data_IF_861477482547
#
_entry.id   IF_861477482547
#
_cell.length_a   1.000
_cell.length_b   1.000
_cell.length_c   1.000
_cell.angle_alpha   90.00
_cell.angle_beta   90.00
_cell.angle_gamma   90.00
#
_symmetry.space_group_name_H-M   'P 1'
#
loop_
_entity.id
_entity.type
_entity.pdbx_description
1 polymer ?
#
# COMPACT_ATOMS: atom_id res chain seq x y z
N UNK A 1 2.15 -1.58 7.85
CA UNK A 1 3.30 -1.02 8.76
C UNK A 1 3.83 -1.12 9.82
N UNK A 2 4.26 -1.76 10.93
CA UNK A 2 3.74 -1.15 12.53
C UNK A 2 5.03 -0.56 12.60
N UNK A 3 4.96 0.30 13.61
CA UNK A 3 5.95 1.42 13.92
C UNK A 3 7.23 0.98 14.47
N UNK A 4 7.09 -0.54 14.75
CA UNK A 4 8.87 -1.07 15.05
C UNK A 4 9.38 -1.73 14.06
N UNK A 5 8.89 -1.83 12.91
CA UNK A 5 9.46 -1.64 11.60
C UNK A 5 9.20 -1.05 10.60
N UNK A 6 9.63 0.22 10.93
CA UNK A 6 9.16 1.40 10.18
C UNK A 6 10.48 1.56 9.24
N UNK A 7 11.66 0.62 10.15
CA UNK A 7 13.23 0.92 9.18
C UNK A 7 13.39 -0.74 8.49
N UNK A 8 12.60 -1.64 8.54
CA UNK A 8 13.06 -2.75 8.34
C UNK A 8 12.90 -2.83 6.47
N UNK A 9 13.68 -2.50 5.97
CA UNK A 9 13.66 -2.05 4.52
C UNK A 9 13.78 -3.49 3.55
N UNK A 10 14.05 -4.80 4.12
CA UNK A 10 13.61 -6.30 3.89
C UNK A 10 11.93 -6.16 3.43
N UNK A 11 11.15 -5.64 4.95
CA UNK A 11 9.71 -5.91 4.60
C UNK A 11 9.39 -4.80 3.19
N UNK A 12 9.86 -3.76 3.71
CA UNK A 12 9.50 -2.77 2.33
C UNK A 12 9.91 -2.64 1.29
N UNK A 13 10.58 -3.68 0.51
CA UNK A 13 11.40 -4.13 -0.48
C UNK A 13 10.63 -5.02 -0.96
N UNK A 14 10.11 -6.31 0.13
CA UNK A 14 9.23 -7.08 -0.23
C UNK A 14 7.53 -6.58 -0.53
N UNK A 15 7.30 -5.45 0.10
CA UNK A 15 5.64 -4.74 -0.23
C UNK A 15 6.37 -4.15 -1.85
N UNK A 16 7.02 -3.58 -2.01
CA UNK A 16 7.24 -2.70 -3.46
C UNK A 16 7.23 -4.31 -4.74
N UNK A 17 8.06 -5.41 -4.04
CA UNK A 17 7.95 -6.46 -5.30
C UNK A 17 6.12 -6.90 -5.18
N UNK A 18 5.29 -7.08 -4.40
CA UNK A 18 3.92 -7.00 -4.02
C UNK A 18 3.23 -6.25 -5.06
N UNK A 19 3.72 -5.26 -4.91
CA UNK A 19 2.81 -3.54 -5.81
C UNK A 19 3.16 -4.33 -7.10
N UNK A 20 4.05 -4.72 -7.54
CA UNK A 20 4.64 -4.71 -9.15
C UNK A 20 4.51 -6.11 -9.80
N UNK A 21 4.33 -7.15 -8.45
CA UNK A 21 3.52 -8.26 -9.36
C UNK A 21 2.39 -8.33 -9.61
N UNK A 22 2.14 -8.83 -10.61
CA UNK A 22 0.96 -8.80 -11.72
C UNK A 22 0.07 -7.85 -12.00
N UNK A 23 0.98 -6.50 -12.01
CA UNK A 23 0.03 -5.07 -11.61
C UNK A 23 -1.05 -4.96 -10.82
N UNK A 24 -0.92 -5.34 -9.58
CA UNK A 24 -1.87 -5.48 -8.21
C UNK A 24 -3.06 -6.02 -8.94
N UNK A 25 -2.85 -6.50 -9.91
CA UNK A 25 -4.51 -7.04 -10.56
C UNK A 25 -5.10 -8.67 -9.81
N UNK A 26 -4.00 -9.19 -8.84
CA UNK A 26 -4.27 -10.36 -8.22
C UNK A 26 -5.23 -9.56 -7.33
N UNK A 27 -6.44 -10.84 -6.73
CA UNK A 27 -7.08 -10.50 -5.27
C UNK A 27 -6.47 -10.23 -4.02
N UNK A 28 -4.84 -10.74 -3.79
CA UNK A 28 -4.37 -10.84 -2.66
C UNK A 28 -3.55 -9.17 -3.10
N UNK A 29 -3.71 -8.91 -4.02
CA UNK A 29 -2.45 -7.57 -4.51
C UNK A 29 -2.30 -6.52 -3.07
N UNK A 30 -1.88 -5.84 -2.87
CA UNK A 30 -1.78 -4.52 -1.65
C UNK A 30 -2.45 -3.25 -2.71
N UNK A 31 -3.33 -3.01 -2.12
CA UNK A 31 -4.11 -1.41 -2.63
C UNK A 31 -3.53 -0.14 -1.72
N UNK A 32 -3.46 -0.41 -0.47
CA UNK A 32 -2.91 0.44 0.53
C UNK A 32 -2.01 -0.05 1.31
N UNK A 33 -1.17 1.14 1.69
CA UNK A 33 0.08 0.15 2.48
C UNK A 33 -0.40 1.82 3.95
N UNK A 34 -0.60 1.17 4.57
CA UNK A 34 -1.31 1.46 6.28
C UNK A 34 -0.02 1.31 6.87
N UNK A 35 0.86 2.27 7.64
CA UNK A 35 1.73 3.10 8.11
C UNK A 35 1.37 3.32 9.23
N UNK A 36 2.35 2.76 10.57
CA UNK A 36 1.96 3.11 12.17
C UNK A 36 2.78 4.53 11.89
N UNK A 37 2.65 5.67 11.90
CA UNK A 37 3.71 6.89 11.82
C UNK A 37 2.89 7.95 11.74
N UNK A 38 3.19 9.32 12.24
CA UNK A 38 2.96 10.56 11.82
C UNK A 38 2.99 10.92 9.97
N UNK A 39 2.82 12.54 10.19
CA UNK A 39 3.12 12.64 8.67
C UNK A 39 4.40 13.03 8.09
N UNK A 40 5.48 13.43 9.13
CA UNK A 40 7.00 13.39 8.70
C UNK A 40 7.23 11.83 8.49
N UNK A 41 7.17 11.01 8.76
CA UNK A 41 7.22 9.52 8.83
C UNK A 41 6.48 8.88 7.89
N UNK A 42 5.59 9.32 7.12
CA UNK A 42 4.97 8.61 6.23
C UNK A 42 5.83 9.39 4.60
N UNK A 43 5.60 10.76 5.09
CA UNK A 43 6.61 11.20 3.49
C UNK A 43 8.04 10.42 3.48
N UNK A 44 8.92 9.71 4.69
CA UNK A 44 9.84 9.27 4.66
C UNK A 44 9.89 7.89 4.27
N UNK A 45 8.63 7.18 4.74
CA UNK A 45 8.24 6.13 3.98
C UNK A 45 7.94 6.12 2.44
N UNK A 46 7.44 6.91 2.51
CA UNK A 46 7.32 7.19 1.07
C UNK A 46 8.71 7.51 -0.18
N UNK A 47 9.30 7.89 0.37
CA UNK A 47 10.59 7.99 -0.30
C UNK A 47 11.51 6.96 -0.41
N UNK A 48 11.30 6.48 0.54
CA UNK A 48 11.93 5.00 0.18
C UNK A 48 11.58 4.06 -0.37
N UNK A 49 9.88 4.18 0.09
CA UNK A 49 8.97 2.94 -1.44
C UNK A 49 9.43 3.50 -3.04
N UNK A 50 9.35 5.20 -2.98
CA UNK A 50 9.94 5.19 -4.30
C UNK A 50 11.39 4.73 -4.81
N UNK A 51 12.50 4.62 -4.11
CA UNK A 51 13.46 4.02 -4.28
C UNK A 51 13.97 2.81 -4.47
N UNK A 52 13.06 2.10 -3.74
CA UNK A 52 12.58 0.86 -4.00
C UNK A 52 12.04 0.30 -5.31
N UNK A 53 10.77 0.96 -5.95
CA UNK A 53 10.12 0.67 -6.51
C UNK A 53 10.67 1.26 -8.14
N UNK A 54 11.52 2.00 -8.02
CA UNK A 54 12.56 2.86 -8.97
C UNK A 54 13.45 1.55 -9.30
N UNK A 55 14.11 0.86 -8.33
CA UNK A 55 14.76 -0.59 -8.60
C UNK A 55 14.01 -1.65 -8.69
N UNK A 56 13.32 -1.73 -8.06
CA UNK A 56 12.58 -3.01 -8.55
C UNK A 56 11.35 -3.37 -9.46
N UNK A 57 10.53 -2.51 -10.04
CA UNK A 57 9.62 -2.24 -10.97
C UNK A 57 10.48 -2.77 -12.68
N UNK A 58 11.98 -2.42 -13.11
CA UNK A 58 12.77 -2.85 -13.96
C UNK A 58 12.84 -4.67 -14.04
N UNK A 59 12.76 -4.89 -12.57
CA UNK A 59 13.11 -6.16 -12.69
C UNK A 59 11.54 -6.96 -13.31
N UNK A 60 10.74 -7.00 -12.73
CA UNK A 60 9.04 -7.36 -13.04
C UNK A 60 8.10 -6.65 -13.86
N UNK A 61 8.68 -7.64 -15.19
CA UNK A 61 7.33 -7.18 -16.44
C UNK A 61 6.19 -6.91 -16.36
N UNK A 62 5.43 -5.57 -16.50
CA UNK A 62 4.01 -5.36 -16.50
C UNK A 62 3.85 -5.42 -18.03
N UNK A 63 2.38 -5.47 -17.41
CA UNK A 63 1.18 -4.77 -18.94
C UNK A 63 0.87 -3.49 -18.61
N UNK A 64 1.19 -3.00 -20.32
CA UNK A 64 0.36 -1.91 -20.19
C UNK A 64 -0.86 -2.11 -19.94
N UNK A 65 -1.50 -0.60 -18.98
CA UNK A 65 -3.18 -0.52 -19.20
C UNK A 65 -3.76 -0.44 -20.29
N UNK A 66 -5.23 -1.10 -20.84
CA UNK A 66 -5.98 -0.32 -21.84
C UNK A 66 -6.16 1.26 -21.77
N UNK A 67 -7.00 1.22 -22.46
CA UNK A 67 -7.26 2.62 -22.66
C UNK A 67 -8.38 3.04 -21.56
N UNK A 68 -9.47 2.07 -21.11
CA UNK A 68 -10.07 2.13 -19.96
C UNK A 68 -9.70 2.01 -18.75
N UNK A 69 -9.05 1.66 -18.34
CA UNK A 69 -7.76 1.36 -17.26
C UNK A 69 -7.18 2.59 -17.38
N UNK A 70 -6.22 3.00 -18.52
CA UNK A 70 -5.61 4.43 -18.13
C UNK A 70 -6.46 5.57 -18.04
N UNK A 71 -7.63 5.64 -18.41
CA UNK A 71 -8.63 6.49 -18.09
C UNK A 71 -9.31 6.99 -16.40
N UNK A 72 -9.04 5.43 -16.07
CA UNK A 72 -9.25 5.16 -14.42
C UNK A 72 -7.74 5.95 -13.62
N UNK A 73 -6.75 5.44 -14.07
CA UNK A 73 -5.22 5.59 -13.58
C UNK A 73 -5.57 7.29 -13.69
N UNK A 74 -6.00 8.17 -14.59
CA UNK A 74 -5.56 9.18 -14.97
C UNK A 74 -6.85 10.25 -14.08
N UNK A 75 -7.72 9.41 -13.96
CA UNK A 75 -8.94 9.95 -12.99
C UNK A 75 -8.61 10.38 -11.78
N UNK A 76 -7.77 8.99 -11.45
CA UNK A 76 -7.65 9.24 -9.36
C UNK A 76 -6.65 10.20 -9.43
N UNK A 77 -5.66 9.86 -10.36
CA UNK A 77 -4.03 11.15 -9.95
C UNK A 77 -4.63 12.67 -10.62
N UNK A 78 -5.53 12.67 -11.20
CA UNK A 78 -5.98 13.65 -11.32
C UNK A 78 -7.07 14.69 -10.51
N UNK A 79 -7.63 13.64 -10.04
CA UNK A 79 -8.55 13.88 -8.51
C UNK A 79 -7.09 14.79 -7.43
N UNK A 80 -6.17 13.29 -7.14
CA UNK A 80 -5.37 13.98 -6.39
C UNK A 80 -4.69 14.83 -6.30
N UNK A 81 -3.99 15.30 -7.45
CA UNK A 81 -3.34 16.30 -7.73
C UNK A 81 -4.34 17.91 -7.77
N UNK A 82 -5.76 17.76 -7.91
CA UNK A 82 -6.30 19.07 -7.45
C UNK A 82 -6.32 18.93 -6.06
N UNK A 83 -6.62 17.67 -5.34
CA UNK A 83 -6.38 17.51 -3.50
C UNK A 83 -5.39 18.17 -3.02
N UNK A 84 -4.19 18.07 -3.89
CA UNK A 84 -2.86 18.18 -2.77
C UNK A 84 -2.22 19.57 -2.77
N UNK A 85 -2.85 20.81 -3.13
CA UNK A 85 -2.63 22.11 -2.92
C UNK A 85 -3.59 22.45 -1.14
N UNK A 86 -4.98 21.40 -1.31
CA UNK A 86 -5.41 21.67 -0.08
C UNK A 86 -4.51 20.36 1.11
N UNK A 87 -3.32 20.15 0.80
CA UNK A 87 -3.00 19.12 1.86
C UNK A 87 -3.27 17.75 2.28
N UNK A 88 -4.57 17.50 1.57
CA UNK A 88 -4.98 16.41 1.48
C UNK A 88 -4.34 14.83 1.05
N UNK A 89 -3.67 14.97 -0.59
CA UNK A 89 -2.61 14.09 -0.70
C UNK A 89 -1.44 14.82 -1.47
N UNK A 90 -0.65 13.62 -1.29
CA UNK A 90 0.98 14.12 -2.53
C UNK A 90 1.10 12.94 -3.33
N UNK A 91 1.41 13.52 -4.48
CA UNK A 91 1.87 11.93 -5.42
C UNK A 91 3.34 11.61 -5.62
N UNK A 92 3.72 11.30 -5.62
CA UNK A 92 5.23 10.75 -6.10
C UNK A 92 5.02 9.43 -7.23
N UNK A 93 5.56 9.48 -8.24
CA UNK A 93 5.72 9.30 -9.23
C UNK A 93 7.19 9.28 -10.45
N UNK A 94 6.95 7.76 -10.89
CA UNK A 94 7.72 7.14 -12.14
C UNK A 94 7.67 8.36 -12.73
N UNK A 95 9.15 8.59 -13.42
CA UNK A 95 8.81 9.74 -14.74
C UNK A 95 8.31 9.53 -15.42
N UNK A 96 8.53 7.79 -16.24
CA UNK A 96 7.92 6.73 -17.00
C UNK A 96 6.45 6.43 -16.65
N UNK A 97 5.93 6.64 -15.87
CA UNK A 97 4.69 6.25 -15.84
C UNK A 97 4.51 4.39 -15.25
N UNK A 98 5.78 3.96 -14.98
CA UNK A 98 5.65 2.45 -14.30
C UNK A 98 5.07 2.44 -12.61
N UNK A 99 5.02 2.94 -12.11
CA UNK A 99 4.67 3.42 -10.64
C UNK A 99 4.29 4.54 -9.83
N UNK A 100 3.22 4.64 -9.40
CA UNK A 100 2.38 5.87 -8.37
C UNK A 100 2.07 5.46 -7.03
N UNK A 101 2.77 6.62 -5.83
CA UNK A 101 2.57 6.40 -4.68
C UNK A 101 1.59 7.46 -4.62
N UNK A 102 0.51 7.62 -3.71
CA UNK A 102 -0.75 8.53 -3.60
C UNK A 102 -0.72 8.27 -2.02
N UNK A 103 0.31 9.45 -1.17
CA UNK A 103 -0.29 9.85 0.26
C UNK A 103 -1.37 10.42 0.22
N UNK A 104 -2.04 10.08 1.37
CA UNK A 104 -4.12 10.40 1.44
C UNK A 104 -3.84 10.65 3.02
N UNK A 105 -4.11 11.61 3.32
CA UNK A 105 -4.02 12.28 5.06
C UNK A 105 -5.45 12.09 5.49
N UNK A 106 -6.83 11.54 4.53
CA UNK A 106 -7.58 11.12 5.18
C UNK A 106 -7.87 9.98 5.85
N UNK A 107 -8.69 9.46 6.84
CA UNK A 107 -8.81 8.07 7.19
C UNK A 107 -9.68 7.44 5.75
N UNK A 108 -9.77 5.80 6.64
CA UNK A 108 -10.90 4.72 5.63
C UNK A 108 -9.46 4.36 4.35
N UNK A 109 -10.20 3.41 3.60
CA UNK A 109 -9.64 2.88 2.33
C UNK A 109 -10.16 3.13 1.35
N UNK A 110 -9.52 3.75 0.38
CA UNK A 110 -10.34 3.74 -1.36
C UNK A 110 -9.60 3.01 -2.26
N UNK A 111 -10.07 2.36 -3.26
CA UNK A 111 -9.85 1.38 -4.38
C UNK A 111 -8.45 2.39 -4.54
N UNK A 112 -7.63 1.08 -5.51
CA UNK A 112 -6.75 1.30 -5.92
C UNK A 112 -7.30 1.34 -7.83
N UNK A 113 -6.50 2.17 -8.38
CA UNK A 113 -6.51 1.73 -9.89
C UNK A 113 -5.73 0.98 -10.73
N UNK A 114 -5.60 0.23 -9.30
CA UNK A 114 -3.90 -0.84 -9.73
C UNK A 114 -2.78 -0.56 -10.51
N UNK A 115 -2.54 -1.54 -11.56
CA UNK A 115 -1.45 -0.82 -12.45
C UNK A 115 -0.22 -0.52 -11.77
N UNK A 116 0.44 -0.80 -10.73
CA UNK A 116 1.50 -0.11 -9.54
C UNK A 116 1.76 1.25 -8.99
N UNK A 117 -0.30 1.30 -8.64
CA UNK A 117 -0.50 2.58 -8.27
C UNK A 117 -1.08 2.47 -6.64
N UNK A 118 -0.46 2.75 -5.28
CA UNK A 118 -0.67 2.31 -4.42
C UNK A 118 -0.90 3.68 -3.69
N UNK A 119 -2.05 3.48 -2.64
CA UNK A 119 -2.20 4.39 -1.75
C UNK A 119 -1.28 4.44 -0.75
N UNK A 120 -1.00 5.36 0.10
CA UNK A 120 0.00 5.40 1.56
C UNK A 120 -0.66 6.07 2.26
N UNK A 121 -1.29 5.88 3.36
CA UNK A 121 -1.70 6.25 4.57
C UNK A 121 -1.27 6.12 6.21
N UNK A 122 -1.16 7.09 6.85
CA UNK A 122 -0.96 6.79 8.17
C UNK A 122 -2.05 6.75 8.65
N UNK A 123 -1.47 5.50 9.81
CA UNK A 123 -2.71 5.50 10.95
C UNK A 123 -2.44 4.49 12.29
N UNK A 124 -3.02 5.31 13.52
CA UNK A 124 -3.08 5.29 14.75
C UNK A 124 -2.91 3.64 15.27
N UNK A 125 -2.49 2.71 15.47
CA UNK A 125 -3.09 1.42 16.32
C UNK A 125 -4.43 1.56 16.59
N UNK A 126 -4.78 2.33 17.69
CA UNK A 126 -5.96 2.43 18.29
C UNK A 126 -7.09 2.37 17.43
N UNK A 127 -7.02 3.39 16.05
CA UNK A 127 -7.79 3.33 15.29
C UNK A 127 -7.84 2.71 14.05
N UNK A 128 -6.84 1.36 14.51
CA UNK A 128 -7.24 0.49 12.86
C UNK A 128 -8.33 -0.23 12.69
N UNK A 129 -9.17 -0.61 13.99
CA UNK A 129 -9.98 -1.35 14.10
C UNK A 129 -11.20 -0.21 13.38
N UNK A 130 -11.47 0.81 14.07
CA UNK A 130 -12.60 1.55 13.71
C UNK A 130 -12.79 2.17 11.91
N UNK A 131 -11.25 2.16 11.37
CA UNK A 131 -11.36 2.48 10.28
C UNK A 131 -11.40 1.58 9.13
N UNK A 132 -10.84 0.46 9.37
CA UNK A 132 -11.53 -1.14 8.38
C UNK A 132 -12.93 -1.62 8.42
N UNK A 133 -13.23 -1.63 9.49
CA UNK A 133 -15.22 -1.46 10.34
C UNK A 133 -15.95 -1.56 8.83
N UNK A 134 -15.71 -0.56 8.72
CA UNK A 134 -16.55 0.08 7.07
C UNK A 134 -16.38 -1.15 5.70
N UNK A 135 -15.31 -1.21 5.93
CA UNK A 135 -14.72 -2.42 4.53
C UNK A 135 -15.03 -3.31 5.03
N UNK A 136 -15.37 -4.13 6.13
CA UNK A 136 -15.14 -5.61 6.97
C UNK A 136 -15.82 -6.55 5.77
N UNK A 137 -16.82 -6.15 4.96
CA UNK A 137 -16.93 -7.19 3.95
C UNK A 137 -16.08 -7.46 2.56
N UNK A 138 -15.54 -6.71 2.56
CA UNK A 138 -14.17 -6.78 1.19
C UNK A 138 -12.73 -6.84 1.84
N UNK A 139 -12.39 -6.87 2.89
CA UNK A 139 -11.54 -6.90 3.34
C UNK A 139 -10.72 -8.52 3.39
N UNK A 140 -9.73 -9.13 2.35
CA UNK A 140 -9.61 -10.31 2.11
C UNK A 140 -7.98 -10.76 2.88
N UNK A 141 -7.17 -10.09 2.45
CA UNK A 141 -5.84 -10.56 3.10
C UNK A 141 -4.83 -9.11 3.04
N UNK A 142 -4.50 -9.46 4.32
CA UNK A 142 -3.46 -8.18 4.98
C UNK A 142 -1.74 -8.72 4.92
N UNK A 143 -1.22 -8.21 4.10
CA UNK A 143 0.41 -8.05 4.84
C UNK A 143 0.98 -7.39 6.03
N UNK A 144 0.89 -8.09 7.33
CA UNK A 144 1.81 -7.55 8.40
C UNK A 144 2.80 -7.63 8.37
N UNK A 145 3.94 -6.59 8.30
CA UNK A 145 5.41 -5.91 8.94
C UNK A 145 4.64 -5.69 10.48
N UNK A 146 5.55 -6.03 11.42
CA UNK A 146 5.65 -5.85 12.89
C UNK A 146 6.78 -7.05 13.70
N UNK A 147 7.22 -6.30 14.85
CA UNK A 147 8.32 -6.67 15.41
C UNK A 147 7.30 -7.71 16.49
N UNK A 148 8.04 -8.85 16.83
CA UNK A 148 7.42 -9.83 18.15
C UNK A 148 6.16 -9.58 19.03
N UNK A 149 6.76 -8.27 19.54
CA UNK A 149 5.66 -7.56 20.52
C UNK A 149 4.64 -7.46 20.29
N UNK A 150 4.33 -6.28 18.69
CA UNK A 150 3.16 -6.19 18.55
C UNK A 150 2.48 -6.93 17.06
N UNK A 151 2.73 -8.28 17.03
CA UNK A 151 2.54 -8.97 15.70
C UNK A 151 1.33 -9.54 16.66
N UNK A 152 1.41 -10.09 17.34
CA UNK A 152 -0.25 -10.80 18.32
C UNK A 152 -1.19 -9.63 18.43
N UNK A 153 -0.93 -8.52 19.34
CA UNK A 153 -2.03 -7.62 19.48
C UNK A 153 -2.44 -7.00 17.98
N UNK A 154 -2.04 -6.88 16.69
CA UNK A 154 -1.94 -5.84 15.69
C UNK A 154 -2.78 -7.65 14.72
N UNK A 155 -2.60 -8.65 15.05
CA UNK A 155 -3.24 -9.47 14.18
C UNK A 155 -4.84 -9.82 15.06
N UNK A 156 -4.71 -9.40 16.08
CA UNK A 156 -6.24 -9.92 17.19
C UNK A 156 -6.81 -8.47 16.39
N UNK A 157 -6.47 -7.62 15.92
CA UNK A 157 -7.00 -6.35 15.52
C UNK A 157 -7.61 -6.46 14.21
N UNK A 158 -6.55 -7.31 13.40
CA UNK A 158 -7.22 -7.36 11.60
C UNK A 158 -7.93 -8.34 11.73
N UNK A 159 -7.86 -9.66 12.47
CA UNK A 159 -9.32 -10.37 12.28
C UNK A 159 -10.56 -9.55 12.74
N UNK A 160 -10.61 -8.97 14.37
CA UNK A 160 -11.24 -8.44 14.28
C UNK A 160 -12.40 -7.24 13.86
N UNK A 161 -11.35 -7.04 12.57
CA UNK A 161 -11.96 -5.99 11.64
C UNK A 161 -12.28 -6.62 10.58
N UNK A 162 -12.27 -7.95 10.28
CA UNK A 162 -13.14 -8.49 9.26
C UNK A 162 -12.16 -9.04 8.15
N UNK A 163 -10.58 -8.69 8.38
CA UNK A 163 -9.43 -9.63 7.40
C UNK A 163 -9.88 -11.22 7.53
N UNK A 164 -9.72 -11.68 6.75
CA UNK A 164 -9.89 -13.20 6.37
C UNK A 164 -8.37 -13.92 6.70
N UNK A 165 -7.14 -13.24 5.77
CA UNK A 165 -6.03 -13.97 5.92
C UNK A 165 -4.73 -12.86 5.97
N UNK A 166 -3.85 -13.27 7.43
CA UNK A 166 -2.45 -12.68 7.49
C UNK A 166 -1.70 -12.99 7.05
N UNK A 167 -1.09 -12.56 6.10
CA UNK A 167 0.39 -13.18 6.39
C UNK A 167 1.35 -11.96 6.67
N UNK A 168 2.44 -12.54 7.53
CA UNK A 168 3.53 -12.44 7.92
C UNK A 168 4.35 -12.01 6.87
N UNK A 169 4.54 -10.93 7.24
CA UNK A 169 5.89 -10.30 5.32
C UNK A 169 5.30 -10.23 4.42
N UNK A 170 5.28 -8.54 3.64
CA UNK A 170 4.76 -8.95 2.41
C UNK A 170 4.79 -10.39 1.86
N UNK A 171 3.78 -10.56 0.71
CA UNK A 171 3.59 -11.80 0.22
C UNK A 171 4.80 -12.15 -0.93
N UNK A 172 6.10 -12.51 -0.59
CA UNK A 172 6.93 -13.21 -1.49
C UNK A 172 6.11 -14.37 -1.68
N UNK A 173 5.51 -14.93 -3.15
CA UNK A 173 4.87 -16.13 -2.98
C UNK A 173 6.39 -16.71 -3.03
N UNK A 174 5.96 -17.71 -2.29
CA UNK A 174 7.08 -18.87 -2.65
C UNK A 174 6.80 -19.79 -3.86
N UNK A 175 8.79 -19.33 -4.69
CA UNK A 175 8.53 -19.93 -6.14
C UNK A 175 7.62 -21.02 -6.05
N UNK A 176 6.76 -21.59 -6.88
CA UNK A 176 6.71 -22.75 -7.99
C UNK A 176 7.84 -23.13 -8.91
N UNK A 177 8.55 -23.92 -7.91
CA UNK A 177 9.21 -24.73 -8.19
C UNK A 177 8.89 -25.12 -10.22
#
# INVERSE_FOLDING_TARGET
LAADCLDDDTALEGFARDICRLDQQACSSPQTLMVETDTPGLHAVAARLAALLARVSPQIPGQAPDSAEQAEITTVLSVARCEAPLGLTAITEDPQGQWRIVLDTRPGLRPSPLFRTIWLKSVQRAQLAALLRPMRAWLQTCGLAAGLASMAPLTRVLLSAGVSRITLRPFTSVEAA
#
